data_IF_868223859692
#
_entry.id   IF_868223859692
#
_cell.length_a   1.000
_cell.length_b   1.000
_cell.length_c   1.000
_cell.angle_alpha   90.00
_cell.angle_beta   90.00
_cell.angle_gamma   90.00
#
_symmetry.space_group_name_H-M   'P 1'
#
loop_
_entity.id
_entity.type
_entity.pdbx_description
1 polymer ?
#
# COMPACT_ATOMS: atom_id res chain seq x y z
N UNK A 1 -15.40 10.55 5.81
CA UNK A 1 -14.05 10.98 5.88
C UNK A 1 -12.95 9.67 5.51
N UNK A 2 -12.45 10.08 4.55
CA UNK A 2 -11.39 9.08 3.87
C UNK A 2 -10.14 8.12 5.08
N UNK A 3 -9.89 7.47 5.01
CA UNK A 3 -8.90 6.25 5.93
C UNK A 3 -8.85 5.70 4.88
N UNK A 4 -7.06 5.84 4.98
CA UNK A 4 -6.01 5.33 3.96
C UNK A 4 -5.00 4.79 5.00
N UNK A 5 -4.80 3.45 4.09
CA UNK A 5 -3.69 2.71 4.71
C UNK A 5 -2.50 2.58 3.63
N UNK A 6 -1.52 3.32 4.68
CA UNK A 6 -0.06 4.00 4.01
C UNK A 6 0.90 2.82 4.08
N UNK A 7 1.13 2.30 3.39
CA UNK A 7 2.58 2.04 3.06
C UNK A 7 4.03 2.17 2.16
N UNK A 8 4.86 2.04 3.01
CA UNK A 8 6.37 2.06 2.39
C UNK A 8 7.25 0.91 2.30
N UNK A 9 8.03 0.89 1.48
CA UNK A 9 9.20 -0.04 1.72
C UNK A 9 10.36 0.47 0.72
N UNK A 10 11.43 -0.15 0.99
CA UNK A 10 12.51 0.05 -0.71
C UNK A 10 12.30 -1.43 -1.63
N UNK A 11 12.27 -1.32 -2.81
CA UNK A 11 12.63 -2.77 -3.44
C UNK A 11 13.68 -2.63 -4.24
N UNK A 12 14.00 -4.00 -4.14
CA UNK A 12 14.91 -4.24 -5.39
C UNK A 12 14.69 -3.44 -6.81
N UNK A 13 13.84 -3.69 -7.50
CA UNK A 13 13.45 -3.65 -8.91
C UNK A 13 12.19 -2.90 -8.83
N UNK A 14 11.49 -1.53 -9.44
CA UNK A 14 10.69 -0.98 -9.01
C UNK A 14 9.11 -1.68 -10.35
N UNK A 15 9.92 -2.36 -11.63
CA UNK A 15 9.00 -2.69 -12.33
C UNK A 15 8.79 -4.17 -11.59
N UNK A 16 9.58 -4.79 -10.87
CA UNK A 16 9.36 -6.52 -10.57
C UNK A 16 8.13 -6.18 -9.44
N UNK A 17 8.18 -5.23 -8.60
CA UNK A 17 7.24 -4.98 -7.64
C UNK A 17 6.27 -4.34 -8.47
N UNK A 18 6.23 -3.90 -9.36
CA UNK A 18 4.58 -3.36 -9.73
C UNK A 18 3.93 -4.34 -10.43
N UNK A 19 4.72 -5.40 -10.99
CA UNK A 19 4.23 -6.58 -12.06
C UNK A 19 3.40 -7.24 -11.04
N UNK A 20 4.07 -7.98 -9.37
CA UNK A 20 3.70 -8.06 -8.23
C UNK A 20 2.10 -7.51 -7.46
N UNK A 21 2.30 -6.01 -7.40
CA UNK A 21 1.07 -5.18 -7.10
C UNK A 21 0.04 -5.31 -8.20
N UNK A 22 0.09 -5.45 -9.53
CA UNK A 22 -0.52 -5.34 -10.25
C UNK A 22 -1.44 -6.93 -10.47
N UNK A 23 -0.87 -7.64 -9.94
CA UNK A 23 -1.39 -9.26 -10.13
C UNK A 23 -2.51 -9.35 -8.77
N UNK A 24 -2.41 -8.06 -8.02
CA UNK A 24 -3.49 -7.77 -7.06
C UNK A 24 -4.09 -9.48 -6.29
N UNK A 25 -2.90 -9.94 -5.69
CA UNK A 25 -3.19 -11.33 -5.06
C UNK A 25 -4.32 -11.14 -3.78
N UNK A 26 -4.28 -10.39 -3.14
CA UNK A 26 -5.64 -10.31 -1.85
C UNK A 26 -7.40 -9.83 -2.82
N UNK A 27 -7.17 -9.28 -3.68
CA UNK A 27 -8.17 -8.31 -4.40
C UNK A 27 -9.01 -7.34 -3.78
N UNK A 28 -7.85 -6.05 -3.97
CA UNK A 28 -8.07 -4.85 -3.48
C UNK A 28 -9.53 -4.09 -3.72
N UNK A 29 -10.63 -4.46 -4.83
CA UNK A 29 -12.13 -3.63 -5.33
C UNK A 29 -12.51 -4.63 -4.14
N UNK A 30 -12.74 -6.16 -4.00
CA UNK A 30 -13.40 -6.94 -3.55
C UNK A 30 -13.17 -6.78 -1.83
N UNK A 31 -11.89 -6.08 -1.33
CA UNK A 31 -11.65 -5.72 -0.12
C UNK A 31 -12.29 -4.28 0.32
N UNK A 32 -12.79 -3.15 -0.79
CA UNK A 32 -12.92 -2.31 -0.23
C UNK A 32 -11.96 -0.98 -0.26
N UNK A 33 -11.28 -1.34 -1.24
CA UNK A 33 -10.01 -0.21 -1.70
C UNK A 33 -10.85 0.70 -2.88
N UNK A 34 -11.26 1.55 -2.53
CA UNK A 34 -11.67 2.27 -3.25
C UNK A 34 -11.12 3.06 -4.61
N UNK A 35 -9.67 3.24 -3.92
CA UNK A 35 -8.99 4.47 -5.16
C UNK A 35 -7.21 4.30 -4.49
N UNK A 36 -5.89 3.85 -5.19
CA UNK A 36 -4.96 4.25 -4.85
C UNK A 36 -3.91 4.61 -5.32
N UNK A 37 -2.60 4.83 -5.29
CA UNK A 37 -2.21 6.16 -5.44
C UNK A 37 -0.43 5.20 -5.08
N UNK A 38 0.57 5.31 -6.33
CA UNK A 38 1.50 4.94 -5.89
C UNK A 38 2.69 6.12 -6.16
N UNK A 39 3.45 6.42 -5.34
CA UNK A 39 4.47 7.36 -4.92
C UNK A 39 5.73 6.61 -4.61
N UNK A 40 6.71 7.94 -5.34
CA UNK A 40 8.21 7.45 -5.81
C UNK A 40 8.95 8.72 -5.27
N UNK A 41 9.34 8.61 -4.55
CA UNK A 41 10.67 9.67 -3.82
C UNK A 41 11.66 10.28 -5.18
N UNK A 42 11.33 11.31 -5.73
CA UNK A 42 11.89 11.75 -7.00
C UNK A 42 14.00 11.43 -7.38
N UNK A 43 14.14 11.04 -5.91
CA UNK A 43 15.76 10.80 -5.55
C UNK A 43 16.20 9.23 -5.52
N UNK A 44 14.78 8.75 -5.42
CA UNK A 44 15.10 6.82 -4.94
C UNK A 44 14.29 6.25 -5.75
N UNK A 45 14.47 5.67 -7.01
CA UNK A 45 13.75 4.79 -7.45
C UNK A 45 13.38 3.30 -7.44
N UNK A 46 14.33 3.48 -6.13
CA UNK A 46 14.27 2.19 -5.14
C UNK A 46 13.41 1.81 -3.99
N UNK A 47 12.60 2.95 -4.05
CA UNK A 47 11.92 3.06 -3.04
C UNK A 47 10.23 3.32 -3.02
N UNK A 48 9.15 2.80 -2.82
CA UNK A 48 7.28 2.98 -2.71
C UNK A 48 7.02 3.90 -1.98
N UNK A 49 6.23 4.52 -2.32
CA UNK A 49 4.91 4.55 -1.04
C UNK A 49 3.55 4.73 -1.88
N UNK A 50 2.70 3.96 -1.33
CA UNK A 50 1.29 3.28 -1.69
C UNK A 50 -0.26 3.89 -0.62
N UNK A 51 -0.80 4.18 -1.32
CA UNK A 51 -1.96 4.82 -0.50
C UNK A 51 -3.24 4.09 -0.74
N UNK A 52 -3.69 3.68 0.16
CA UNK A 52 -5.11 2.67 -0.71
C UNK A 52 -6.23 3.03 0.16
N UNK A 53 -7.31 4.08 -0.22
CA UNK A 53 -8.18 4.46 0.31
C UNK A 53 -9.05 3.27 0.76
N UNK A 54 -10.18 3.98 1.99
CA UNK A 54 -11.08 2.56 2.21
C UNK A 54 -12.13 3.86 2.68
N UNK A 55 -13.62 3.13 2.77
CA UNK A 55 -14.62 4.16 3.87
C UNK A 55 -14.51 4.14 5.35
N UNK A 56 -13.80 2.86 5.82
CA UNK A 56 -14.04 2.90 6.79
C UNK A 56 -12.92 2.06 7.49
N UNK A 57 -12.48 2.61 9.09
CA UNK A 57 -11.21 1.61 9.23
C UNK A 57 -11.02 0.57 9.35
N UNK A 58 -12.16 -0.13 9.91
CA UNK A 58 -12.40 -2.01 9.72
C UNK A 58 -11.84 -2.52 8.80
N UNK A 59 -12.38 -2.57 7.04
CA UNK A 59 -11.85 -2.45 6.44
C UNK A 59 -10.23 -2.42 5.88
N UNK A 60 -9.86 -1.58 5.98
CA UNK A 60 -8.28 -1.19 6.47
C UNK A 60 -7.56 -2.23 7.01
N UNK A 61 -7.86 -2.05 8.43
CA UNK A 61 -7.04 -3.61 9.23
C UNK A 61 -7.42 -4.67 8.84
N UNK A 62 -8.57 -5.01 7.96
CA UNK A 62 -8.58 -6.48 7.50
C UNK A 62 -7.67 -6.77 6.35
N UNK A 63 -7.28 -5.82 5.58
CA UNK A 63 -6.64 -5.46 4.58
C UNK A 63 -4.77 -5.49 4.81
N UNK A 64 -4.38 -4.87 6.12
CA UNK A 64 -3.67 -4.78 6.59
C UNK A 64 -3.02 -6.34 7.13
N UNK A 65 -3.79 -6.84 7.83
CA UNK A 65 -4.01 -8.38 8.03
C UNK A 65 -3.42 -8.87 7.05
N UNK A 66 -4.26 -9.14 5.94
CA UNK A 66 -4.25 -9.80 4.47
C UNK A 66 -2.51 -9.39 3.98
N UNK A 67 -2.17 -8.54 3.83
CA UNK A 67 -0.69 -7.87 3.46
C UNK A 67 0.16 -8.76 4.42
N UNK A 68 0.13 -8.56 5.66
CA UNK A 68 0.81 -8.85 6.70
C UNK A 68 1.22 -10.46 6.07
N UNK A 69 0.20 -11.39 6.19
CA UNK A 69 -0.06 -12.66 6.09
C UNK A 69 0.75 -12.93 4.50
N UNK A 70 0.65 -12.21 3.46
CA UNK A 70 1.72 -12.63 2.49
C UNK A 70 2.60 -11.87 2.17
N UNK A 71 3.21 -10.82 2.92
CA UNK A 71 4.38 -10.44 3.04
C UNK A 71 5.26 -11.59 4.09
N UNK A 72 4.93 -12.41 5.13
CA UNK A 72 5.08 -13.46 5.70
C UNK A 72 5.77 -14.46 4.57
N UNK A 73 4.91 -14.43 3.63
CA UNK A 73 5.28 -16.04 2.50
C UNK A 73 6.15 -15.32 1.53
N UNK A 74 6.33 -14.12 1.32
CA UNK A 74 7.05 -13.69 0.12
C UNK A 74 8.53 -12.83 0.96
N UNK A 75 8.87 -12.95 2.11
CA UNK A 75 9.62 -12.55 3.22
C UNK A 75 10.81 -12.01 2.53
N UNK A 76 11.55 -10.77 2.26
CA UNK A 76 12.80 -10.48 2.40
C UNK A 76 13.04 -10.64 0.52
N UNK A 77 11.78 -10.97 -0.54
CA UNK A 77 12.23 -11.15 -1.94
C UNK A 77 11.82 -10.23 -3.06
N UNK A 78 10.93 -9.14 -2.46
CA UNK A 78 10.48 -8.21 -3.27
C UNK A 78 10.30 -6.79 -2.27
N UNK A 79 10.90 -6.83 -0.79
CA UNK A 79 10.43 -5.69 -0.36
C UNK A 79 11.49 -5.66 0.86
N UNK A 80 12.05 -4.48 1.10
CA UNK A 80 12.55 -4.58 2.03
C UNK A 80 12.01 -3.27 3.56
N UNK A 81 12.12 -4.13 4.71
CA UNK A 81 11.65 -3.46 6.23
C UNK A 81 10.03 -2.49 6.04
N UNK A 82 8.97 -3.40 5.15
CA UNK A 82 8.16 -2.20 4.78
C UNK A 82 7.09 -1.99 6.51
N UNK A 83 6.97 -0.61 6.60
CA UNK A 83 5.91 0.00 7.28
C UNK A 83 4.75 0.30 6.70
N UNK A 84 3.56 -0.25 7.69
CA UNK A 84 2.39 0.20 7.59
C UNK A 84 1.30 1.14 8.59
N UNK A 85 0.74 2.17 8.15
CA UNK A 85 0.04 3.04 9.10
C UNK A 85 -1.36 3.49 8.37
N UNK A 86 -2.22 2.96 9.61
CA UNK A 86 -3.79 3.23 8.95
C UNK A 86 -3.91 4.88 9.24
N UNK A 87 -4.05 6.17 8.36
CA UNK A 87 -4.47 7.21 8.65
C UNK A 87 -5.94 7.78 8.17
N UNK A 88 -5.86 8.99 8.56
CA UNK A 88 -7.34 9.52 8.07
C UNK A 88 -6.92 10.85 7.42
N UNK A 89 -7.81 11.23 6.62
CA UNK A 89 -7.92 12.58 6.19
C UNK A 89 -8.49 13.61 7.08
N UNK A 90 -7.77 14.52 7.39
CA UNK A 90 -8.25 15.58 8.61
C UNK A 90 -9.22 16.67 7.80
N UNK A 91 -8.05 17.04 6.72
CA UNK A 91 -7.94 18.78 6.06
C UNK A 91 -7.45 18.04 4.77
N UNK A 92 -8.07 18.90 3.47
CA UNK A 92 -7.66 18.92 2.19
C UNK A 92 -8.02 20.42 1.43
N UNK A 93 -7.12 20.72 0.59
CA UNK A 93 -7.66 21.87 0.12
C UNK A 93 -7.03 21.60 -1.20
N UNK A 94 -7.75 22.49 -2.30
CA UNK A 94 -7.28 22.23 -3.24
C UNK A 94 -6.70 24.49 -3.58
N UNK A 95 -5.71 24.48 -4.85
CA UNK A 95 -5.26 26.06 -4.91
C UNK A 95 -5.68 26.25 -6.11
#
# INVERSE_FOLDING_TARGET
>A
MTIILHLEHSVPDFDGWKKVFDSDPIGREKSGVRRYQILRPVDDPKYVMVDLEFDDASKAEAFRRALSNLWRQVHGKIMGNPQLRIVETVDTKEY
#
